data_IF_627433048231
#
_entry.id   IF_627433048231
#
_cell.length_a   1.000
_cell.length_b   1.000
_cell.length_c   1.000
_cell.angle_alpha   90.00
_cell.angle_beta   90.00
_cell.angle_gamma   90.00
#
_symmetry.space_group_name_H-M   'P 1'
#
loop_
_entity.id
_entity.type
_entity.pdbx_description
1 polymer ?
#
# COMPACT_ATOMS: atom_id res chain seq x y z
N UNK A 1 5.26 1.20 12.93
CA UNK A 1 6.12 0.51 11.60
C UNK A 1 5.75 0.33 10.48
N UNK A 2 6.07 0.97 9.22
CA UNK A 2 5.64 0.76 8.40
C UNK A 2 6.12 -0.49 7.41
N UNK A 3 4.96 -1.05 7.08
CA UNK A 3 5.35 -2.27 6.61
C UNK A 3 6.13 -2.50 5.37
N UNK A 4 7.18 -3.51 5.53
CA UNK A 4 8.37 -3.32 3.68
C UNK A 4 7.37 -3.41 2.75
N UNK A 5 7.64 -2.52 1.89
CA UNK A 5 7.48 -2.81 0.77
C UNK A 5 8.03 -3.06 0.20
N UNK A 6 7.53 -4.89 -0.39
CA UNK A 6 8.25 -5.92 -0.52
C UNK A 6 8.77 -5.80 -2.21
N UNK A 7 9.73 -5.78 -2.22
CA UNK A 7 10.34 -5.51 -3.80
C UNK A 7 10.19 -6.68 -4.34
N UNK A 8 8.93 -6.79 -5.28
CA UNK A 8 9.06 -8.35 -5.79
C UNK A 8 10.13 -8.50 -7.27
N UNK A 9 10.75 -9.14 -7.16
CA UNK A 9 11.88 -9.86 -8.33
C UNK A 9 11.11 -9.66 -9.29
N UNK A 10 11.25 -9.61 -10.55
CA UNK A 10 10.73 -9.55 -11.63
C UNK A 10 10.45 -10.62 -12.04
N UNK A 11 9.30 -11.43 -11.95
CA UNK A 11 9.11 -12.57 -12.55
C UNK A 11 8.10 -12.39 -13.70
N UNK A 12 8.72 -12.47 -15.38
CA UNK A 12 7.81 -12.75 -16.46
C UNK A 12 7.07 -14.10 -16.68
N UNK A 13 6.46 -13.91 -16.71
CA UNK A 13 5.29 -15.03 -17.28
C UNK A 13 4.55 -14.70 -18.73
N UNK A 14 4.81 -15.78 -19.21
CA UNK A 14 3.78 -15.95 -20.68
C UNK A 14 2.50 -16.94 -20.38
N UNK A 15 1.66 -15.93 -21.24
CA UNK A 15 0.58 -17.02 -20.97
C UNK A 15 -0.21 -16.78 -22.33
N UNK A 16 -1.00 -17.52 -22.86
CA UNK A 16 -1.82 -17.00 -23.66
C UNK A 16 -3.36 -16.79 -23.54
N UNK A 17 -4.06 -15.96 -24.57
CA UNK A 17 -5.40 -15.49 -24.81
C UNK A 17 -6.00 -16.67 -25.16
N UNK A 18 -7.47 -16.45 -24.67
CA UNK A 18 -8.19 -17.76 -25.12
C UNK A 18 -9.47 -17.11 -25.74
N UNK A 19 -10.45 -17.17 -26.26
CA UNK A 19 -11.88 -16.88 -26.44
C UNK A 19 -12.35 -16.28 -25.55
N UNK A 20 -12.21 -16.98 -24.01
CA UNK A 20 -12.33 -16.89 -22.75
C UNK A 20 -11.93 -15.84 -22.02
N UNK A 21 -10.75 -15.13 -22.79
CA UNK A 21 -9.86 -13.99 -22.29
C UNK A 21 -8.49 -14.35 -21.68
N UNK A 22 -7.88 -13.93 -20.78
CA UNK A 22 -6.58 -14.40 -20.10
C UNK A 22 -6.66 -14.48 -18.85
N UNK A 23 -6.32 -15.68 -18.68
CA UNK A 23 -5.84 -16.41 -17.17
C UNK A 23 -5.09 -15.94 -16.31
N UNK A 24 -5.06 -14.93 -15.35
CA UNK A 24 -4.01 -14.51 -14.51
C UNK A 24 -3.44 -15.39 -13.25
N UNK A 25 -2.75 -16.08 -13.22
CA UNK A 25 -2.28 -17.27 -12.16
C UNK A 25 -2.31 -16.44 -10.64
N UNK A 26 -3.27 -17.05 -10.29
CA UNK A 26 -3.74 -16.81 -8.14
C UNK A 26 -3.00 -16.64 -7.69
N UNK A 27 -1.45 -17.55 -7.47
CA UNK A 27 -0.38 -16.72 -6.84
C UNK A 27 0.01 -15.12 -7.32
N UNK A 28 -0.16 -14.45 -8.25
CA UNK A 28 0.02 -12.96 -8.57
C UNK A 28 -0.86 -12.08 -7.66
N UNK A 29 -2.48 -12.24 -7.32
CA UNK A 29 -3.59 -11.87 -6.56
C UNK A 29 -3.23 -11.93 -5.13
N UNK A 30 -2.54 -13.45 -4.66
CA UNK A 30 -2.52 -13.68 -3.25
C UNK A 30 -2.57 -12.66 -1.84
N UNK A 31 -3.88 -12.30 -1.33
CA UNK A 31 -4.03 -10.96 -0.54
C UNK A 31 -4.78 -10.25 -0.90
N UNK A 32 -4.69 -10.06 -2.28
CA UNK A 32 -5.19 -8.99 -2.69
C UNK A 32 -7.19 -9.32 -3.50
N UNK A 33 -7.45 -8.44 -2.77
CA UNK A 33 -9.50 -8.48 -2.49
C UNK A 33 -9.99 -7.79 -4.09
N UNK A 34 -9.40 -6.60 -3.95
CA UNK A 34 -9.82 -6.25 -5.16
C UNK A 34 -9.10 -5.65 -6.26
N UNK A 35 -8.97 -5.32 -7.52
CA UNK A 35 -8.32 -4.96 -8.13
C UNK A 35 -9.15 -3.77 -9.35
N UNK A 36 -8.40 -2.53 -9.79
CA UNK A 36 -8.73 -1.97 -10.60
C UNK A 36 -7.61 -2.63 -12.20
N UNK A 37 -8.88 -2.62 -13.28
CA UNK A 37 -8.02 -2.75 -14.64
C UNK A 37 -8.21 -1.96 -15.35
N UNK A 38 -7.14 -1.37 -16.16
CA UNK A 38 -6.73 -0.23 -16.52
C UNK A 38 -6.05 -0.54 -17.96
N UNK A 39 -6.63 -0.19 -19.41
CA UNK A 39 -6.59 -0.07 -20.61
C UNK A 39 -5.81 0.97 -21.15
N UNK A 40 -5.03 1.07 -21.13
CA UNK A 40 -3.94 2.06 -21.97
C UNK A 40 -3.64 1.77 -24.23
N UNK A 41 -2.93 2.24 -24.57
CA UNK A 41 -3.19 2.69 -25.73
C UNK A 41 -1.60 0.65 -26.47
N UNK A 42 -1.10 0.53 -25.34
CA UNK A 42 -0.01 -0.54 -25.24
C UNK A 42 0.14 -1.47 -24.22
N UNK A 43 -0.29 -0.80 -22.69
CA UNK A 43 -0.57 -1.76 -21.44
C UNK A 43 -1.97 -1.76 -21.07
N UNK A 44 -1.67 -2.98 -20.86
CA UNK A 44 -2.99 -3.27 -19.47
C UNK A 44 -2.42 -3.33 -18.55
N UNK A 45 -2.87 -3.05 -17.29
CA UNK A 45 -2.64 -2.57 -16.12
C UNK A 45 -3.24 -3.47 -14.98
N UNK A 46 -3.24 -3.82 -13.76
CA UNK A 46 -4.00 -4.98 -13.34
C UNK A 46 -3.51 -4.22 -11.81
N UNK A 47 -3.70 -2.99 -11.12
CA UNK A 47 -3.44 -2.54 -9.97
C UNK A 47 -4.39 -3.01 -8.96
N UNK A 48 -3.86 -3.32 -7.30
CA UNK A 48 -4.44 -3.61 -6.38
C UNK A 48 -4.89 -2.43 -5.61
N UNK A 49 -6.63 -2.22 -5.50
CA UNK A 49 -7.04 -1.42 -4.97
C UNK A 49 -6.75 -1.76 -3.13
N UNK A 50 -6.07 -0.67 -2.27
CA UNK A 50 -6.05 -0.47 -0.63
C UNK A 50 -7.16 -0.87 -0.33
N UNK A 51 -7.39 -2.19 0.52
CA UNK A 51 -8.14 -1.66 1.38
C UNK A 51 -8.24 -1.25 2.44
N UNK A 52 -6.91 -0.47 2.79
CA UNK A 52 -6.58 0.13 4.07
C UNK A 52 -5.81 0.96 3.77
N UNK A 53 -6.57 2.31 3.16
CA UNK A 53 -6.31 3.50 2.85
C UNK A 53 -5.76 4.56 4.41
N UNK A 54 -4.44 3.96 4.60
CA UNK A 54 -3.41 4.52 5.75
C UNK A 54 -4.46 5.88 6.34
N UNK A 55 -4.34 7.12 5.34
CA UNK A 55 -4.93 8.54 5.49
C UNK A 55 -6.55 8.18 6.03
N UNK A 56 -7.48 7.27 6.06
CA UNK A 56 -8.31 6.94 6.50
C UNK A 56 -8.28 5.96 7.93
N UNK A 57 -7.08 5.77 8.68
CA UNK A 57 -6.92 5.07 9.71
C UNK A 57 -6.16 6.19 10.57
N UNK A 58 -5.73 7.43 10.13
CA UNK A 58 -5.39 8.64 10.97
C UNK A 58 -5.99 9.06 11.84
N UNK A 59 -5.38 9.28 13.17
CA UNK A 59 -6.56 9.57 14.44
C UNK A 59 -7.46 8.33 15.12
N UNK A 60 -7.09 7.15 14.43
CA UNK A 60 -8.19 6.14 15.03
C UNK A 60 -7.39 5.66 16.48
N UNK A 61 -6.01 5.67 16.50
CA UNK A 61 -5.30 5.00 17.57
C UNK A 61 -4.45 6.20 18.17
N UNK A 62 -4.83 7.70 18.61
CA UNK A 62 -4.33 8.47 19.11
C UNK A 62 -3.27 7.79 20.45
N UNK A 63 -1.86 8.30 19.95
CA UNK A 63 -0.88 8.28 21.30
C UNK A 63 -1.36 9.61 21.91
N UNK A 64 -1.95 9.07 23.41
CA UNK A 64 -1.15 10.25 24.59
C UNK A 64 -0.04 9.93 24.94
N UNK A 65 0.40 11.39 24.68
CA UNK A 65 1.66 11.44 25.35
C UNK A 65 1.30 12.06 26.69
N UNK A 66 2.46 12.06 27.68
CA UNK A 66 2.79 12.79 28.70
C UNK A 66 4.01 13.63 28.13
N UNK A 67 4.29 14.50 28.43
CA UNK A 67 3.53 15.62 28.92
C UNK A 67 2.39 16.27 27.94
N UNK A 68 1.15 16.77 29.15
CA UNK A 68 0.27 17.61 28.12
C UNK A 68 0.31 18.59 27.01
N UNK A 69 1.77 19.00 26.45
CA UNK A 69 2.29 19.95 25.55
C UNK A 69 3.11 19.62 24.80
N UNK A 70 2.88 18.34 24.20
CA UNK A 70 3.91 17.44 23.45
C UNK A 70 3.85 18.30 22.13
N UNK A 71 2.09 18.13 21.98
CA UNK A 71 2.25 18.63 20.28
C UNK A 71 2.52 20.32 20.61
N UNK A 72 2.63 21.40 21.43
CA UNK A 72 2.72 22.41 21.48
C UNK A 72 3.88 22.63 21.18
N UNK A 73 4.70 21.60 21.95
CA UNK A 73 6.32 21.64 22.17
C UNK A 73 7.62 20.84 21.53
N UNK A 74 6.61 20.51 20.85
CA UNK A 74 6.99 19.39 19.35
C UNK A 74 8.83 19.43 19.56
N UNK A 75 8.99 20.45 19.30
CA UNK A 75 10.69 20.72 18.88
C UNK A 75 11.50 20.46 20.01
N UNK A 76 11.34 20.85 21.00
CA UNK A 76 11.62 20.75 22.47
C UNK A 76 11.91 19.27 23.24
N UNK A 77 10.84 18.36 22.43
CA UNK A 77 11.06 16.74 23.33
C UNK A 77 11.77 16.28 21.73
N UNK A 78 11.52 16.60 20.41
CA UNK A 78 12.48 16.15 19.67
C UNK A 78 13.95 16.32 19.94
N UNK A 79 14.16 17.90 19.96
CA UNK A 79 15.42 18.13 19.56
C UNK A 79 15.49 18.70 21.44
N UNK A 80 15.76 18.03 22.10
CA UNK A 80 16.24 18.56 23.54
C UNK A 80 17.87 18.92 23.61
N UNK A 81 17.90 20.47 23.49
CA UNK A 81 19.23 21.05 24.03
C UNK A 81 20.51 20.43 24.43
N UNK A 82 21.14 19.87 23.84
CA UNK A 82 22.74 19.46 23.98
C UNK A 82 23.22 20.11 24.85
#
# INVERSE_FOLDING_TARGET
>A
MPKAQTGFAQKIIKAQVTAEGLLVPRQLLAGIREVEIRREEHLISIVPLALDDLILELGQSPIFGEPPDVSERHDQYIYPAR
#
